data_IF_164887800806
#
_entry.id   IF_164887800806
#
_cell.length_a   1.000
_cell.length_b   1.000
_cell.length_c   1.000
_cell.angle_alpha   90.00
_cell.angle_beta   90.00
_cell.angle_gamma   90.00
#
_symmetry.space_group_name_H-M   'P 1'
#
loop_
_entity.id
_entity.type
_entity.pdbx_description
1 polymer ?
#
# COMPACT_ATOMS: atom_id res chain seq x y z
N UNK A 1 10.24 -12.85 13.11
CA UNK A 1 10.31 -11.40 12.69
C UNK A 1 10.40 -11.17 11.80
N UNK A 2 10.12 -10.28 10.61
CA UNK A 2 10.56 -9.77 9.35
C UNK A 2 9.81 -8.33 9.23
N UNK A 3 11.17 -7.69 8.45
CA UNK A 3 10.19 -6.33 8.40
C UNK A 3 11.21 -5.72 6.95
N UNK A 4 10.62 -4.81 6.73
CA UNK A 4 10.93 -4.14 5.52
C UNK A 4 11.28 -2.33 5.38
N UNK A 5 12.70 -2.10 4.83
CA UNK A 5 12.47 -1.14 4.43
C UNK A 5 11.74 -0.39 3.49
N UNK A 6 10.94 -0.73 2.62
CA UNK A 6 10.16 -0.41 1.28
C UNK A 6 9.18 0.24 1.66
N UNK A 7 8.71 0.33 2.38
CA UNK A 7 7.34 1.01 2.70
C UNK A 7 7.54 2.11 3.84
N UNK A 8 7.55 1.96 4.84
CA UNK A 8 7.39 3.13 6.03
C UNK A 8 8.68 4.01 5.55
N UNK A 9 9.85 3.23 5.46
CA UNK A 9 11.83 3.96 4.84
C UNK A 9 11.44 4.69 3.73
N UNK A 10 10.56 4.67 2.73
CA UNK A 10 10.38 4.93 1.66
C UNK A 10 11.59 4.12 0.85
N UNK A 11 11.97 3.28 0.84
CA UNK A 11 13.21 2.32 0.35
C UNK A 11 12.81 1.28 -0.46
N UNK A 12 11.74 1.47 -1.31
CA UNK A 12 11.46 0.41 -2.06
C UNK A 12 12.14 -0.26 -2.95
N UNK A 13 13.21 0.83 -3.75
CA UNK A 13 13.73 0.08 -4.80
C UNK A 13 15.14 -0.27 -3.91
N UNK A 14 15.63 0.14 -2.74
CA UNK A 14 17.11 -0.46 -1.82
C UNK A 14 17.18 -1.82 -1.81
N UNK A 15 15.94 -2.59 -1.90
CA UNK A 15 15.56 -4.11 -1.71
C UNK A 15 16.16 -4.50 -0.66
N UNK A 16 16.13 -3.68 0.85
CA UNK A 16 16.47 -3.87 2.22
C UNK A 16 15.26 -4.00 3.11
N UNK A 17 15.73 -4.88 3.99
CA UNK A 17 14.80 -5.90 4.68
C UNK A 17 15.81 -6.37 5.73
N UNK A 18 15.22 -6.71 6.68
CA UNK A 18 15.88 -7.83 8.16
C UNK A 18 14.94 -8.95 8.74
N UNK A 19 15.52 -9.89 8.97
CA UNK A 19 14.60 -10.77 9.70
C UNK A 19 15.16 -10.68 11.45
N UNK A 20 14.48 -11.44 12.03
CA UNK A 20 14.59 -11.69 13.65
C UNK A 20 14.26 -12.95 13.91
N UNK A 21 15.34 -13.80 14.78
CA UNK A 21 14.64 -14.86 14.60
C UNK A 21 16.01 -15.76 15.73
N UNK A 22 15.49 -16.84 16.08
CA UNK A 22 16.58 -17.79 16.60
C UNK A 22 17.76 -17.99 15.58
N UNK A 23 19.04 -18.35 16.37
CA UNK A 23 20.21 -18.72 15.43
C UNK A 23 20.57 -19.64 14.58
N UNK A 24 20.01 -20.95 15.29
CA UNK A 24 19.77 -21.94 14.16
C UNK A 24 19.21 -21.66 12.76
N UNK A 25 17.80 -20.53 12.80
CA UNK A 25 17.39 -20.20 11.79
C UNK A 25 18.28 -19.12 10.67
N UNK A 26 18.85 -17.93 11.66
CA UNK A 26 19.28 -17.07 10.89
C UNK A 26 20.79 -17.64 10.09
N UNK A 27 21.28 -18.95 10.83
CA UNK A 27 22.53 -19.30 10.08
C UNK A 27 21.91 -20.28 9.09
N UNK A 28 21.00 -21.07 8.69
CA UNK A 28 20.28 -21.37 7.95
C UNK A 28 19.86 -20.88 6.97
N UNK A 29 19.26 -19.53 6.76
CA UNK A 29 19.40 -18.65 5.80
C UNK A 29 20.61 -18.03 5.37
N UNK A 30 21.49 -17.99 6.31
CA UNK A 30 22.75 -17.89 6.38
C UNK A 30 23.70 -18.39 4.97
N UNK A 31 23.33 -19.48 4.79
CA UNK A 31 23.43 -20.91 4.44
C UNK A 31 23.27 -21.01 2.29
N UNK A 32 21.99 -20.49 2.73
CA UNK A 32 21.43 -20.48 1.08
C UNK A 32 21.08 -18.80 0.70
N UNK A 33 21.68 -17.59 1.41
CA UNK A 33 21.87 -15.93 0.40
C UNK A 33 22.60 -16.54 -0.21
N UNK A 34 22.81 -15.44 -1.29
CA UNK A 34 23.75 -15.49 -2.30
C UNK A 34 25.09 -14.57 -1.74
N UNK A 35 25.89 -14.28 -2.20
CA UNK A 35 26.87 -13.99 -1.72
C UNK A 35 26.95 -12.74 -2.21
N UNK A 36 27.46 -11.45 -1.97
CA UNK A 36 26.95 -9.74 -1.67
C UNK A 36 25.79 -9.39 -2.20
N UNK A 37 24.82 -10.13 -1.74
CA UNK A 37 23.82 -9.91 -1.98
C UNK A 37 22.95 -8.77 -1.99
N UNK A 38 23.62 -7.85 -0.73
CA UNK A 38 23.30 -6.77 -0.64
C UNK A 38 24.71 -5.62 -0.54
N UNK A 39 25.16 -5.09 -1.47
CA UNK A 39 25.60 -3.68 -1.33
C UNK A 39 26.37 -3.13 -0.59
N UNK A 40 27.33 -2.63 -0.63
CA UNK A 40 27.68 -1.45 0.65
C UNK A 40 26.42 0.20 0.75
N UNK A 41 26.39 0.21 -0.49
CA UNK A 41 25.59 1.22 -0.35
C UNK A 41 24.24 1.30 0.41
N UNK A 42 23.59 0.27 0.05
CA UNK A 42 22.15 -0.36 0.49
C UNK A 42 21.97 -0.10 2.07
N UNK A 43 23.32 -1.13 2.45
CA UNK A 43 23.94 -1.48 3.94
C UNK A 43 24.08 0.01 4.83
N UNK A 44 24.47 1.02 4.08
CA UNK A 44 25.23 2.39 4.77
C UNK A 44 23.88 3.13 4.53
N UNK A 45 22.85 3.18 3.37
CA UNK A 45 21.61 3.85 3.66
C UNK A 45 20.31 3.51 4.30
N UNK A 46 20.25 2.07 4.80
CA UNK A 46 19.57 1.62 5.92
C UNK A 46 19.69 1.96 7.21
N UNK A 47 21.77 1.94 7.99
CA UNK A 47 22.35 2.69 8.53
C UNK A 47 21.81 4.35 8.81
N UNK A 48 21.83 5.18 7.62
CA UNK A 48 21.46 6.32 7.89
C UNK A 48 20.00 6.53 7.49
N UNK A 49 19.69 5.62 7.54
CA UNK A 49 17.82 6.09 7.27
C UNK A 49 17.57 5.80 9.17
N UNK A 50 18.11 5.15 9.95
CA UNK A 50 17.46 5.26 11.34
C UNK A 50 17.81 6.46 11.96
N UNK A 51 18.68 7.26 11.49
CA UNK A 51 18.61 8.45 12.05
C UNK A 51 17.56 9.33 11.88
N UNK A 52 16.58 8.90 11.18
CA UNK A 52 15.57 9.63 10.23
C UNK A 52 14.08 9.11 10.92
N UNK A 53 14.00 8.41 12.34
CA UNK A 53 12.93 8.24 12.64
C UNK A 53 11.52 9.08 12.61
N UNK A 54 12.06 10.07 12.64
CA UNK A 54 11.30 11.30 13.26
C UNK A 54 10.52 11.28 11.91
N UNK A 55 10.70 11.74 11.29
CA UNK A 55 10.31 11.95 9.70
C UNK A 55 9.62 10.66 8.96
N UNK A 56 10.12 9.49 9.26
CA UNK A 56 9.71 7.95 9.06
C UNK A 56 7.92 7.75 9.53
N UNK A 57 8.57 8.21 10.73
CA UNK A 57 7.12 8.27 12.24
C UNK A 57 6.08 9.62 11.06
N UNK A 58 6.59 10.59 11.46
CA UNK A 58 5.20 11.15 10.56
C UNK A 58 4.58 10.81 9.51
N UNK A 59 5.28 10.94 8.67
CA UNK A 59 5.04 10.02 6.74
C UNK A 59 3.38 8.55 7.74
N UNK A 60 4.20 7.77 8.49
CA UNK A 60 3.80 7.12 8.64
C UNK A 60 1.74 7.50 9.24
N UNK A 61 2.09 8.56 10.21
CA UNK A 61 0.94 9.54 10.58
C UNK A 61 0.08 9.90 9.35
N UNK A 62 0.63 10.62 8.62
CA UNK A 62 0.44 10.78 7.18
C UNK A 62 -0.96 9.65 6.35
N UNK A 63 -0.24 8.60 6.26
CA UNK A 63 -0.65 7.82 5.86
C UNK A 63 -1.80 7.26 6.40
N UNK A 64 -1.79 6.55 7.72
CA UNK A 64 -2.86 6.56 8.58
C UNK A 64 -4.32 7.60 8.49
N UNK A 65 -3.99 8.78 8.55
CA UNK A 65 -5.01 9.55 8.46
C UNK A 65 -5.14 9.88 6.82
N UNK A 66 -4.83 9.65 5.88
CA UNK A 66 -5.35 9.50 4.47
C UNK A 66 -6.18 8.05 4.52
N UNK A 67 -5.64 7.16 4.77
CA UNK A 67 -6.54 5.97 5.02
C UNK A 67 -8.03 6.29 5.60
N UNK A 68 -7.75 6.82 7.03
CA UNK A 68 -9.19 6.93 7.69
C UNK A 68 -9.81 8.14 6.56
N UNK A 69 -9.55 8.76 5.96
CA UNK A 69 -10.03 9.35 5.23
C UNK A 69 -11.41 8.99 3.95
N UNK A 70 -10.12 8.07 3.66
CA UNK A 70 -10.83 7.03 1.98
C UNK A 70 -11.86 6.24 2.75
N UNK A 71 -11.57 5.49 3.90
CA UNK A 71 -12.63 4.86 4.67
C UNK A 71 -13.74 5.33 5.21
N UNK A 72 -13.85 6.79 5.26
CA UNK A 72 -14.93 6.97 6.39
C UNK A 72 -15.65 7.88 4.89
N UNK A 73 -14.73 7.90 3.95
CA UNK A 73 -15.87 7.77 1.75
C UNK A 73 -16.22 7.13 1.72
N UNK A 74 -15.87 5.83 1.51
CA UNK A 74 -16.67 4.60 1.34
C UNK A 74 -17.62 4.02 2.34
N UNK A 75 -17.68 4.31 3.61
CA UNK A 75 -18.80 3.94 4.42
C UNK A 75 -19.82 4.94 4.15
N UNK A 76 -19.78 5.80 2.71
CA UNK A 76 -21.00 6.55 2.72
C UNK A 76 -21.07 6.20 1.32
N UNK A 77 -20.93 5.18 0.79
CA UNK A 77 -20.61 4.60 -0.51
C UNK A 77 -21.45 2.99 -0.71
N UNK A 78 -21.99 2.74 -1.63
CA UNK A 78 -21.80 1.68 -1.88
C UNK A 78 -20.95 0.60 -2.37
N UNK A 79 -19.81 0.49 -1.78
CA UNK A 79 -18.62 0.10 -1.60
C UNK A 79 -18.47 -1.23 -0.49
N UNK A 80 -18.01 -2.36 -0.79
CA UNK A 80 -17.06 -3.01 0.26
C UNK A 80 -15.82 -2.89 0.47
N UNK A 81 -15.41 -3.55 1.45
CA UNK A 81 -14.00 -2.44 1.89
C UNK A 81 -13.65 -3.34 3.26
N UNK A 82 -12.39 -3.73 3.31
CA UNK A 82 -11.81 -4.91 4.58
C UNK A 82 -11.04 -3.89 5.32
N UNK A 83 -10.62 -4.16 6.50
CA UNK A 83 -9.64 -3.13 7.32
C UNK A 83 -8.77 -3.75 7.10
N UNK A 84 -8.18 -2.17 7.01
CA UNK A 84 -6.40 -1.87 6.46
C UNK A 84 -5.73 -1.53 7.81
N UNK A 85 -4.82 -2.59 7.81
CA UNK A 85 -3.20 -2.15 8.39
C UNK A 85 -2.25 -1.59 7.51
N UNK A 86 -2.08 -1.57 6.24
CA UNK A 86 -1.25 -0.86 5.31
C UNK A 86 -1.83 0.30 5.07
N UNK A 87 -0.61 0.46 3.76
CA UNK A 87 -0.45 1.78 2.99
C UNK A 87 -1.42 1.77 2.24
N UNK A 88 -2.55 1.17 1.89
CA UNK A 88 -3.49 0.89 0.89
C UNK A 88 -4.66 0.22 1.50
N UNK A 89 -5.89 0.67 0.82
CA UNK A 89 -7.33 -0.10 0.71
C UNK A 89 -7.41 -1.34 -0.29
N UNK A 90 -8.26 -2.30 0.08
CA UNK A 90 -8.93 -2.99 -0.76
C UNK A 90 -10.60 -2.54 -1.05
N UNK A 91 -11.41 -2.74 -2.04
CA UNK A 91 -12.62 -2.36 -2.58
C UNK A 91 -12.82 -2.85 -3.00
N UNK A 92 -14.44 -2.77 -3.22
CA UNK A 92 -14.98 -3.43 -4.33
C UNK A 92 -16.30 -2.12 -4.66
N UNK A 93 -16.97 -2.41 -5.59
CA UNK A 93 -18.42 -1.85 -5.89
C UNK A 93 -19.58 -2.99 -5.30
N UNK A 94 -20.82 -2.54 -4.53
CA UNK A 94 -21.10 -3.32 -4.64
C UNK A 94 -22.28 -4.18 -5.75
N UNK A 95 -22.46 -5.01 -5.52
CA UNK A 95 -23.17 -5.65 -7.10
C UNK A 95 -24.81 -5.07 -7.35
N UNK A 96 -25.31 -4.07 -6.08
CA UNK A 96 -26.47 -3.49 -6.40
C UNK A 96 -26.83 -1.96 -7.04
N UNK A 97 -25.04 -1.43 -7.40
CA UNK A 97 -24.83 -0.86 -7.77
C UNK A 97 -25.11 -0.57 -9.60
N UNK A 98 -24.89 -1.95 -10.44
CA UNK A 98 -24.65 -1.99 -11.01
C UNK A 98 -23.07 -1.80 -11.83
N UNK A 99 -22.67 -1.29 -11.24
CA UNK A 99 -20.98 -0.74 -11.32
C UNK A 99 -20.03 -2.02 -11.27
N UNK A 100 -19.42 -2.27 -12.23
CA UNK A 100 -18.26 -3.42 -12.36
C UNK A 100 -17.11 -2.86 -11.75
N UNK A 101 -16.23 -3.34 -11.15
CA UNK A 101 -14.70 -2.86 -10.84
C UNK A 101 -14.21 -2.76 -12.11
N UNK A 102 -14.22 -3.34 -13.08
CA UNK A 102 -13.91 -2.43 -14.10
C UNK A 102 -13.99 -1.08 -15.04
N UNK A 103 -15.05 -1.16 -14.55
CA UNK A 103 -15.96 -0.39 -15.05
C UNK A 103 -15.43 1.35 -14.57
N UNK A 104 -15.62 0.98 -12.99
CA UNK A 104 -14.69 1.73 -11.97
C UNK A 104 -13.50 2.24 -12.22
N UNK A 105 -12.43 1.31 -12.24
CA UNK A 105 -11.07 1.21 -12.67
C UNK A 105 -11.65 2.53 -13.89
N UNK A 106 -11.94 2.17 -14.96
CA UNK A 106 -12.04 3.08 -16.44
C UNK A 106 -11.82 4.51 -16.21
N UNK A 107 -13.17 4.51 -14.84
CA UNK A 107 -13.72 5.85 -14.78
C UNK A 107 -12.96 6.36 -13.80
N UNK A 108 -11.77 6.18 -12.96
CA UNK A 108 -11.01 6.82 -12.28
C UNK A 108 -10.05 7.02 -13.28
N UNK A 109 -9.08 6.03 -14.19
CA UNK A 109 -8.65 6.26 -15.53
C UNK A 109 -9.01 7.54 -16.21
N UNK A 110 -10.14 8.04 -16.63
CA UNK A 110 -9.95 8.73 -17.26
C UNK A 110 -10.87 10.15 -16.68
N UNK A 111 -10.44 9.45 -15.17
CA UNK A 111 -10.14 11.09 -14.34
C UNK A 111 -8.41 11.41 -13.84
N UNK A 112 -7.69 10.85 -14.58
CA UNK A 112 -6.40 10.18 -14.03
C UNK A 112 -5.86 10.01 -12.79
N UNK A 113 -6.84 8.93 -12.37
CA UNK A 113 -6.88 8.16 -10.84
C UNK A 113 -6.05 7.10 -11.11
N UNK A 114 -4.71 6.52 -11.17
CA UNK A 114 -4.86 4.87 -11.48
C UNK A 114 -4.62 4.25 -9.94
N UNK A 115 -5.59 3.28 -10.19
CA UNK A 115 -5.78 2.31 -8.96
C UNK A 115 -4.94 0.50 -9.28
N UNK A 116 -5.03 -0.38 -8.56
CA UNK A 116 -4.70 -0.99 -9.01
C UNK A 116 -5.83 -2.41 -9.12
N UNK A 117 -5.80 -2.67 -9.94
CA UNK A 117 -7.13 -3.95 -10.81
C UNK A 117 -6.55 -5.19 -10.17
N UNK A 118 -7.08 -5.48 -9.17
CA UNK A 118 -7.40 -7.14 -8.13
C UNK A 118 -8.10 -8.08 -9.27
N UNK A 119 -8.79 -7.68 -9.56
CA UNK A 119 -9.67 -8.69 -10.18
C UNK A 119 -9.59 -9.63 -10.75
N UNK A 120 -8.01 -9.95 -11.22
CA UNK A 120 -7.47 -11.95 -11.98
C UNK A 120 -7.13 -12.53 -10.96
N UNK A 121 -6.93 -11.90 -10.13
CA UNK A 121 -6.31 -12.79 -8.39
C UNK A 121 -7.12 -13.60 -7.79
N UNK A 122 -7.48 -14.98 -7.26
CA UNK A 122 -8.13 -15.73 -7.10
C UNK A 122 -8.75 -14.87 -5.61
N UNK A 123 -10.60 -15.17 -5.53
CA UNK A 123 -11.20 -14.51 -3.99
C UNK A 123 -11.40 -13.01 -4.77
N UNK A 124 -10.29 -11.92 -5.43
CA UNK A 124 -10.77 -11.35 -6.10
C UNK A 124 -11.69 -10.45 -6.61
N UNK A 125 -12.41 -10.81 -7.36
CA UNK A 125 -13.10 -10.78 -8.31
C UNK A 125 -13.90 -9.07 -8.16
N UNK A 126 -13.65 -8.57 -8.86
CA UNK A 126 -13.99 -6.83 -9.18
C UNK A 126 -13.52 -5.67 -7.94
N UNK A 127 -12.15 -6.57 -7.34
CA UNK A 127 -11.78 -5.87 -6.56
C UNK A 127 -10.51 -4.75 -7.12
N UNK A 128 -10.68 -3.48 -6.94
CA UNK A 128 -9.75 -2.56 -6.86
C UNK A 128 -8.85 -2.46 -5.30
N UNK A 129 -7.43 -1.64 -5.60
CA UNK A 129 -7.07 -1.37 -4.54
C UNK A 129 -6.19 -0.06 -4.64
N UNK A 130 -6.58 0.68 -4.02
CA UNK A 130 -5.83 2.50 -3.75
C UNK A 130 -5.03 2.33 -2.49
N UNK A 131 -3.61 2.77 -3.43
CA UNK A 131 -2.51 2.97 -2.34
C UNK A 131 -3.10 4.49 -1.81
N UNK A 132 -2.64 4.98 -0.31
CA UNK A 132 -2.50 6.26 -0.11
C UNK A 132 -1.28 7.16 -0.46
N UNK A 133 -1.69 7.52 -0.99
CA UNK A 133 -1.00 9.53 -1.28
C UNK A 133 -0.85 10.10 -0.49
N UNK A 134 -0.72 11.66 -1.07
CA UNK A 134 -0.76 12.68 -0.34
C UNK A 134 -1.93 13.07 -0.12
N UNK A 135 -2.02 14.49 0.45
CA UNK A 135 -3.74 14.40 0.88
C UNK A 135 -4.16 15.36 -0.37
N UNK A 136 -3.55 15.87 -1.29
CA UNK A 136 -4.42 16.48 -2.23
C UNK A 136 -4.58 15.28 -3.52
N UNK A 137 -3.57 14.26 -3.58
CA UNK A 137 -4.24 12.64 -4.20
C UNK A 137 -5.48 11.81 -3.52
N UNK A 138 -5.49 11.64 -1.98
CA UNK A 138 -6.28 11.32 -1.52
C UNK A 138 -7.56 12.19 -1.52
N UNK A 139 -7.59 13.57 -1.97
CA UNK A 139 -9.05 14.39 -1.93
C UNK A 139 -9.07 14.48 -3.57
N UNK A 140 -8.56 14.40 -4.26
CA UNK A 140 -9.04 14.18 -5.86
C UNK A 140 -9.85 12.39 -5.94
N UNK A 141 -8.67 11.41 -5.07
CA UNK A 141 -9.54 10.49 -5.83
C UNK A 141 -10.96 9.95 -4.53
N UNK A 142 -10.99 10.69 -3.34
CA UNK A 142 -12.51 10.74 -3.01
C UNK A 142 -13.84 11.50 -3.88
N UNK A 143 -13.21 12.66 -4.06
CA UNK A 143 -13.88 13.33 -5.38
C UNK A 143 -14.47 12.78 -6.26
N UNK A 144 -13.44 11.82 -7.05
CA UNK A 144 -13.81 10.90 -8.23
C UNK A 144 -14.67 9.85 -7.82
N UNK A 145 -14.52 9.31 -6.62
CA UNK A 145 -15.30 8.19 -5.96
C UNK A 145 -16.77 8.65 -5.89
N UNK A 146 -16.91 9.52 -5.30
CA UNK A 146 -18.17 10.04 -5.01
C UNK A 146 -19.06 10.55 -5.84
N UNK A 147 -18.24 11.17 -7.75
CA UNK A 147 -19.02 11.32 -8.43
C UNK A 147 -19.53 9.92 -9.59
N UNK A 148 -18.52 9.21 -10.14
CA UNK A 148 -18.90 7.84 -9.92
C UNK A 148 -19.74 7.11 -9.41
N UNK A 149 -19.87 7.04 -8.50
CA UNK A 149 -20.22 6.26 -7.54
C UNK A 149 -22.15 7.09 -7.27
N UNK A 150 -22.10 8.14 -7.69
CA UNK A 150 -23.56 8.20 -7.65
C UNK A 150 -24.43 7.88 -8.87
#
# INVERSE_FOLDING_TARGET
VTRTFSKTWSMAAARLGYLVGPSWLVADLEAVVLPYHLDAFKQRAGVLALKYVGDMESRVLDIIDGRNAIESCFAGLEVDTWPSGANFVLFRPRATTGISGKSLWQGLLDKGILVRDCSSWEGLANCLRVTIGTSQENEAFISAMKEIMK
#
